data_IF_487336992152
#
_entry.id   IF_487336992152
#
_cell.length_a   1.000
_cell.length_b   1.000
_cell.length_c   1.000
_cell.angle_alpha   90.00
_cell.angle_beta   90.00
_cell.angle_gamma   90.00
#
_symmetry.space_group_name_H-M   'P 1'
#
loop_
_entity.id
_entity.type
_entity.pdbx_description
1 polymer ?
#
# COMPACT_ATOMS: atom_id res chain seq x y z
N UNK A 1 21.82 -17.36 -47.06
CA UNK A 1 20.57 -18.38 -47.24
C UNK A 1 20.30 -19.12 -46.03
N UNK A 2 19.38 -18.08 -45.65
CA UNK A 2 17.74 -17.91 -45.10
C UNK A 2 17.29 -19.11 -45.28
N UNK A 3 16.11 -19.51 -44.47
CA UNK A 3 15.69 -18.66 -43.45
C UNK A 3 15.77 -19.17 -41.91
N UNK A 4 15.80 -18.78 -41.00
CA UNK A 4 14.80 -18.49 -39.77
C UNK A 4 13.35 -18.38 -39.28
N UNK A 5 12.74 -19.22 -38.84
CA UNK A 5 12.04 -18.51 -37.53
C UNK A 5 11.02 -19.54 -36.40
N UNK A 6 10.72 -19.14 -35.43
CA UNK A 6 10.73 -19.87 -34.75
C UNK A 6 9.50 -20.10 -33.69
N UNK A 7 8.86 -20.97 -33.08
CA UNK A 7 7.93 -20.71 -32.17
C UNK A 7 7.97 -21.81 -30.81
N UNK A 8 8.08 -21.51 -29.73
CA UNK A 8 7.42 -22.49 -28.47
C UNK A 8 8.77 -23.50 -27.66
N UNK A 9 9.38 -22.91 -26.87
CA UNK A 9 9.93 -23.18 -25.41
C UNK A 9 10.80 -22.44 -24.57
N UNK A 10 10.60 -21.56 -23.94
CA UNK A 10 10.74 -21.03 -22.65
C UNK A 10 9.63 -20.48 -21.50
N UNK A 11 9.44 -20.74 -20.90
CA UNK A 11 8.02 -20.46 -20.00
C UNK A 11 8.44 -21.30 -18.64
N UNK A 12 8.98 -22.09 -18.26
CA UNK A 12 9.68 -23.45 -16.83
C UNK A 12 11.21 -23.75 -16.88
N UNK A 13 11.77 -22.75 -16.30
CA UNK A 13 13.00 -23.43 -15.65
C UNK A 13 13.41 -22.33 -14.17
N UNK A 14 12.50 -21.35 -14.09
CA UNK A 14 13.15 -20.74 -12.80
C UNK A 14 12.14 -20.13 -11.73
N UNK A 15 11.82 -21.73 -10.92
CA UNK A 15 11.11 -21.87 -10.13
C UNK A 15 11.74 -22.92 -9.17
N UNK A 16 13.19 -22.60 -9.10
CA UNK A 16 13.68 -23.87 -7.96
C UNK A 16 14.79 -23.23 -6.67
N UNK A 17 14.24 -22.82 -5.65
CA UNK A 17 15.10 -22.71 -4.89
C UNK A 17 15.25 -21.74 -3.40
N UNK A 18 14.78 -20.57 -3.58
CA UNK A 18 13.86 -19.72 -2.63
C UNK A 18 12.66 -18.53 -2.85
N UNK A 19 12.43 -19.07 -4.15
CA UNK A 19 10.57 -17.91 -4.49
C UNK A 19 9.48 -19.19 -3.56
N UNK A 20 9.83 -19.63 -3.23
CA UNK A 20 8.53 -20.40 -2.22
C UNK A 20 8.48 -20.16 -0.73
N UNK A 21 9.32 -19.24 -0.61
CA UNK A 21 9.14 -18.59 1.00
C UNK A 21 9.33 -17.29 1.43
N UNK A 22 9.07 -16.63 -0.02
CA UNK A 22 8.51 -14.74 0.26
C UNK A 22 7.20 -15.12 -0.51
N UNK A 23 6.05 -14.48 -0.07
CA UNK A 23 4.95 -14.13 -0.44
C UNK A 23 4.63 -13.73 -1.87
N UNK A 24 5.07 -14.04 -2.73
CA UNK A 24 5.04 -13.88 -4.09
C UNK A 24 3.21 -14.08 -4.43
N UNK A 25 2.72 -14.77 -3.96
CA UNK A 25 1.46 -15.18 -4.01
C UNK A 25 0.39 -14.37 -3.52
N UNK A 26 0.85 -14.81 -1.80
CA UNK A 26 -0.57 -14.70 -0.90
C UNK A 26 -0.86 -13.38 -0.95
N UNK A 27 -0.35 -12.12 -1.08
CA UNK A 27 -0.60 -10.83 -0.41
C UNK A 27 -1.87 -10.38 -1.75
N UNK A 28 -1.10 -10.41 -3.25
CA UNK A 28 -1.77 -9.97 -4.45
C UNK A 28 -2.94 -10.98 -4.96
N UNK A 29 -2.79 -12.25 -4.50
CA UNK A 29 -3.40 -13.69 -4.75
C UNK A 29 -4.72 -13.13 -3.82
N UNK A 30 -4.13 -13.16 -2.44
CA UNK A 30 -5.98 -13.09 -1.76
C UNK A 30 -6.14 -11.18 -2.19
N UNK A 31 -5.80 -10.07 -2.62
CA UNK A 31 -6.06 -8.93 -2.89
C UNK A 31 -7.05 -9.23 -4.94
N UNK A 32 -6.35 -10.45 -5.08
CA UNK A 32 -6.65 -10.85 -7.05
C UNK A 32 -7.98 -11.39 -6.59
N UNK A 33 -8.19 -12.29 -5.19
CA UNK A 33 -9.21 -13.95 -4.83
C UNK A 33 -9.95 -12.65 -4.07
N UNK A 34 -10.34 -11.64 -3.40
CA UNK A 34 -11.07 -11.09 -2.90
C UNK A 34 -11.37 -9.71 -3.80
N UNK A 35 -10.94 -9.48 -4.53
CA UNK A 35 -10.61 -8.69 -5.61
C UNK A 35 -11.52 -9.28 -6.77
N UNK A 36 -11.77 -10.49 -6.80
CA UNK A 36 -12.85 -11.66 -7.31
C UNK A 36 -13.63 -11.82 -6.27
N UNK A 37 -13.45 -11.99 -5.56
CA UNK A 37 -15.13 -12.48 -4.18
C UNK A 37 -15.63 -10.45 -4.46
N UNK A 38 -14.62 -9.52 -4.26
CA UNK A 38 -15.87 -8.05 -4.42
C UNK A 38 -16.43 -7.82 -6.09
N UNK A 39 -15.70 -8.31 -6.97
CA UNK A 39 -16.36 -8.23 -8.29
C UNK A 39 -17.41 -9.18 -8.66
N UNK A 40 -16.74 -10.68 -7.99
CA UNK A 40 -18.19 -11.47 -7.64
C UNK A 40 -19.11 -11.71 -6.87
N UNK A 41 -19.11 -10.68 -5.90
CA UNK A 41 -20.38 -9.95 -5.17
C UNK A 41 -20.81 -8.74 -6.67
N UNK A 42 -19.96 -8.13 -7.22
CA UNK A 42 -20.54 -7.39 -8.35
C UNK A 42 -21.32 -7.86 -9.14
N UNK A 43 -20.91 -9.18 -9.35
CA UNK A 43 -21.19 -10.14 -10.47
C UNK A 43 -21.58 -11.68 -10.73
N UNK A 44 -21.91 -11.70 -9.36
CA UNK A 44 -22.65 -12.85 -9.02
C UNK A 44 -23.99 -12.43 -9.93
N UNK A 45 -24.26 -13.29 -11.09
CA UNK A 45 -25.17 -13.20 -12.25
C UNK A 45 -27.05 -14.02 -11.60
N UNK A 46 -26.92 -14.31 -10.12
CA UNK A 46 -28.11 -14.81 -9.29
C UNK A 46 -28.67 -13.15 -9.08
N UNK A 47 -27.99 -12.84 -8.71
CA UNK A 47 -28.68 -11.07 -8.39
C UNK A 47 -28.81 -10.80 -9.35
N UNK A 48 -27.97 -10.43 -10.86
CA UNK A 48 -28.11 -9.33 -11.82
C UNK A 48 -29.83 -10.17 -12.84
N UNK A 49 -29.75 -11.85 -13.04
CA UNK A 49 -31.39 -12.03 -13.34
C UNK A 49 -32.30 -11.94 -12.85
N UNK A 50 -32.31 -11.37 -11.25
CA UNK A 50 -33.06 -11.15 -10.66
C UNK A 50 -33.36 -9.68 -10.55
N UNK A 51 -32.41 -8.42 -11.39
CA UNK A 51 -32.43 -7.48 -11.77
C UNK A 51 -32.64 -6.74 -12.90
N UNK A 52 -33.29 -7.87 -13.87
CA UNK A 52 -33.45 -7.60 -15.21
C UNK A 52 -35.37 -8.10 -15.48
N UNK A 53 -35.85 -8.10 -14.57
CA UNK A 53 -37.20 -8.71 -14.43
C UNK A 53 -38.46 -7.73 -14.67
N UNK A 54 -38.42 -6.42 -15.24
CA UNK A 54 -39.02 -5.68 -15.40
C UNK A 54 -40.10 -4.50 -14.29
N UNK A 55 -38.93 -3.51 -14.54
CA UNK A 55 -39.72 -2.19 -14.06
C UNK A 55 -38.58 -1.14 -14.48
N UNK A 56 -39.67 -0.08 -15.04
CA UNK A 56 -38.10 1.65 -15.67
C UNK A 56 -38.58 2.31 -14.21
N UNK A 57 -38.47 1.51 -12.87
CA UNK A 57 -38.41 2.40 -11.86
C UNK A 57 -37.35 1.42 -10.72
N UNK A 58 -36.30 2.24 -10.26
CA UNK A 58 -35.52 1.61 -9.20
C UNK A 58 -36.10 1.02 -8.11
N UNK A 59 -36.28 -0.23 -7.99
CA UNK A 59 -36.48 -1.59 -6.56
C UNK A 59 -35.21 -2.74 -6.48
N UNK A 60 -34.44 -3.23 -5.54
CA UNK A 60 -34.52 -3.33 -4.64
C UNK A 60 -33.19 -4.20 -4.99
N UNK A 61 -31.96 -3.53 -3.88
CA UNK A 61 -31.49 -4.54 -3.45
C UNK A 61 -31.35 -3.94 -1.41
N UNK A 62 -31.88 -5.00 -0.85
CA UNK A 62 -31.96 -3.92 0.72
C UNK A 62 -31.50 -5.08 1.65
N UNK A 63 -31.04 -4.23 2.63
CA UNK A 63 -30.14 -4.60 3.37
C UNK A 63 -31.13 -3.49 5.00
N UNK A 64 -31.67 -3.94 5.32
CA UNK A 64 -32.04 -3.25 6.63
C UNK A 64 -31.45 -3.31 7.96
N UNK A 65 -30.53 -2.21 7.90
CA UNK A 65 -30.02 -2.32 8.86
C UNK A 65 -30.81 -1.16 10.10
N UNK A 66 -31.71 -1.87 11.13
CA UNK A 66 -31.72 -0.74 12.15
C UNK A 66 -31.12 0.03 12.84
N UNK A 67 -30.93 1.57 11.84
CA UNK A 67 -30.59 2.46 12.81
C UNK A 67 -31.28 3.13 13.72
N UNK A 68 -31.07 2.96 14.97
CA UNK A 68 -31.99 3.56 15.55
C UNK A 68 -32.48 4.43 16.08
N UNK A 69 -31.97 5.58 15.10
CA UNK A 69 -32.18 6.72 14.91
C UNK A 69 -33.41 7.62 13.62
N UNK A 70 -34.78 7.47 13.67
CA UNK A 70 -35.10 8.05 12.52
C UNK A 70 -36.75 7.73 13.09
N UNK A 71 -37.34 9.42 13.87
CA UNK A 71 -38.48 9.30 13.64
C UNK A 71 -39.03 9.83 12.65
N UNK A 72 -38.41 10.77 11.79
CA UNK A 72 -38.50 11.80 11.15
C UNK A 72 -39.16 10.79 9.17
N UNK A 73 -38.31 10.09 8.84
CA UNK A 73 -38.86 9.62 7.57
C UNK A 73 -38.77 7.80 7.27
N UNK A 74 -39.69 7.22 7.65
CA UNK A 74 -40.13 5.62 7.73
C UNK A 74 -39.62 4.93 6.34
N UNK A 75 -39.75 5.87 5.14
CA UNK A 75 -39.20 5.33 4.22
C UNK A 75 -37.72 5.50 3.29
N UNK A 76 -37.28 6.64 4.53
CA UNK A 76 -35.50 6.64 3.69
C UNK A 76 -34.91 5.21 3.38
N UNK A 77 -34.14 5.48 2.01
CA UNK A 77 -33.68 4.62 1.76
C UNK A 77 -31.83 4.99 1.51
N UNK A 78 -31.14 3.96 2.52
CA UNK A 78 -30.06 4.15 3.02
C UNK A 78 -29.06 3.19 1.76
N UNK A 79 -28.21 4.51 1.14
CA UNK A 79 -27.18 3.39 0.18
C UNK A 79 -25.83 4.14 1.03
N UNK A 80 -24.96 2.97 1.32
CA UNK A 80 -23.53 2.97 1.79
C UNK A 80 -22.75 3.40 0.38
N UNK A 81 -22.00 4.45 0.99
CA UNK A 81 -21.14 4.93 0.13
C UNK A 81 -20.26 3.56 -0.61
N UNK A 82 -19.60 3.33 -2.05
CA UNK A 82 -18.76 2.28 -2.24
C UNK A 82 -17.49 3.00 -2.04
N UNK A 83 -16.91 3.95 -2.50
CA UNK A 83 -15.44 4.22 -1.96
C UNK A 83 -15.43 3.86 -0.19
N UNK A 84 -16.24 4.05 0.81
CA UNK A 84 -15.98 3.49 2.20
C UNK A 84 -16.14 1.88 2.33
N UNK A 85 -17.11 1.31 0.93
CA UNK A 85 -17.40 -0.03 1.37
C UNK A 85 -15.81 -1.14 0.24
N UNK A 86 -15.28 -0.48 -0.20
CA UNK A 86 -13.78 -0.74 -0.69
C UNK A 86 -13.06 -0.39 0.28
N UNK A 87 -12.66 0.83 0.60
CA UNK A 87 -12.12 0.67 2.07
C UNK A 87 -11.51 -0.57 2.88
N UNK A 88 -13.05 -0.49 3.50
CA UNK A 88 -13.32 -1.47 4.61
C UNK A 88 -12.92 -3.12 3.91
N UNK A 89 -13.15 -3.05 3.14
CA UNK A 89 -12.70 -4.64 2.03
C UNK A 89 -11.35 -4.58 2.25
N UNK A 90 -10.65 -3.41 1.50
CA UNK A 90 -9.25 -3.58 1.53
C UNK A 90 -8.30 -3.46 2.58
N UNK A 91 -8.85 -3.04 3.55
CA UNK A 91 -8.24 -3.25 5.20
C UNK A 91 -8.51 -4.38 5.83
N UNK A 92 -9.84 -5.25 5.11
CA UNK A 92 -10.49 -6.42 6.12
C UNK A 92 -9.26 -7.71 4.89
N UNK A 93 -8.56 -7.53 3.78
CA UNK A 93 -8.22 -7.99 3.18
C UNK A 93 -6.61 -7.90 3.22
N UNK A 94 -6.67 -7.06 3.79
CA UNK A 94 -5.17 -6.96 3.89
C UNK A 94 -4.55 -7.47 5.89
N UNK A 95 -5.05 -7.23 6.75
CA UNK A 95 -4.95 -8.30 7.99
C UNK A 95 -5.60 -9.34 7.40
N UNK A 96 -5.85 -10.16 6.40
CA UNK A 96 -5.62 -11.63 6.57
C UNK A 96 -4.89 -11.96 6.52
N UNK A 97 -3.47 -11.17 5.75
CA UNK A 97 -2.42 -11.56 4.86
C UNK A 97 -1.10 -11.03 6.16
N UNK A 98 -0.81 -12.18 6.90
CA UNK A 98 -0.37 -12.25 8.10
C UNK A 98 1.13 -11.23 7.70
N UNK A 99 2.25 -11.20 6.97
CA UNK A 99 3.17 -10.73 6.73
C UNK A 99 2.76 -8.86 6.99
N UNK A 100 1.74 -8.26 5.79
CA UNK A 100 0.88 -7.55 5.97
C UNK A 100 0.62 -6.98 7.39
N UNK A 101 0.02 -7.40 7.97
CA UNK A 101 -0.60 -7.35 9.44
C UNK A 101 0.71 -7.07 10.08
N UNK A 102 1.39 -7.94 10.02
CA UNK A 102 2.94 -8.20 10.67
C UNK A 102 3.93 -6.08 10.39
N UNK A 103 3.44 -6.58 9.03
CA UNK A 103 4.15 -5.01 8.69
C UNK A 103 3.51 -3.56 9.33
N UNK A 104 1.90 -3.96 9.38
CA UNK A 104 1.60 -2.22 9.68
C UNK A 104 1.94 -2.58 11.52
N UNK A 105 1.76 -3.00 11.84
CA UNK A 105 2.35 -3.37 13.18
C UNK A 105 3.90 -2.57 13.52
N UNK A 106 4.46 -3.24 12.77
CA UNK A 106 6.36 -3.06 12.71
C UNK A 106 6.30 -1.09 12.65
N UNK A 107 5.18 -1.02 11.34
CA UNK A 107 5.32 0.75 11.31
C UNK A 107 4.63 1.01 12.23
N UNK A 108 3.39 1.03 12.80
CA UNK A 108 2.89 1.50 13.96
C UNK A 108 4.31 1.81 14.79
N UNK A 109 4.71 0.45 15.00
CA UNK A 109 6.11 0.95 16.37
C UNK A 109 7.15 1.74 16.05
N UNK A 110 7.38 1.72 14.99
CA UNK A 110 8.62 2.87 14.11
C UNK A 110 8.13 4.45 14.44
N UNK A 111 6.57 4.40 13.79
CA UNK A 111 6.45 6.09 13.86
C UNK A 111 5.83 6.53 15.20
N UNK A 112 5.55 5.36 16.55
CA UNK A 112 5.60 5.66 17.35
C UNK A 112 6.93 6.07 18.58
N UNK A 113 7.97 5.77 18.10
CA UNK A 113 9.12 5.78 18.65
C UNK A 113 9.93 6.79 18.13
N UNK A 114 9.46 7.14 16.74
CA UNK A 114 9.98 8.68 16.01
C UNK A 114 9.29 9.74 16.77
N UNK A 115 7.81 9.45 16.73
CA UNK A 115 7.22 10.32 16.86
C UNK A 115 6.70 10.88 18.48
N UNK A 116 7.45 9.97 19.32
CA UNK A 116 7.11 9.98 20.88
C UNK A 116 7.19 11.58 21.64
N UNK A 117 8.37 12.29 21.05
CA UNK A 117 7.99 13.60 21.41
C UNK A 117 8.10 14.93 20.50
N UNK A 118 8.47 15.87 20.94
CA UNK A 118 8.57 17.09 20.18
C UNK A 118 9.83 17.36 19.45
N UNK A 119 11.24 16.55 20.59
CA UNK A 119 11.94 17.20 20.16
C UNK A 119 12.76 15.73 19.02
N UNK A 120 12.23 15.00 19.14
CA UNK A 120 12.34 13.62 18.04
C UNK A 120 11.78 14.39 16.45
N UNK A 121 10.86 15.17 16.76
CA UNK A 121 10.10 15.53 15.63
C UNK A 121 11.23 16.72 15.23
N UNK A 122 11.76 17.48 15.91
CA UNK A 122 12.45 18.60 15.53
C UNK A 122 13.72 18.29 15.14
N UNK A 123 13.97 17.27 15.41
CA UNK A 123 15.69 16.54 14.98
C UNK A 123 14.98 15.78 13.75
N UNK A 124 13.85 15.00 13.84
CA UNK A 124 13.43 14.80 12.37
C UNK A 124 13.55 15.41 10.92
N UNK A 125 12.64 16.54 11.39
CA UNK A 125 12.94 17.99 10.49
C UNK A 125 14.08 18.22 9.91
N UNK A 126 14.87 18.52 11.51
CA UNK A 126 16.69 18.90 10.79
C UNK A 126 17.08 17.91 10.18
N UNK A 127 17.40 16.43 10.03
CA UNK A 127 17.10 15.23 9.14
C UNK A 127 16.89 15.67 7.75
N UNK A 128 15.74 15.85 7.50
CA UNK A 128 15.02 16.13 6.31
C UNK A 128 15.87 17.75 5.28
N UNK A 129 16.11 18.77 6.64
CA UNK A 129 16.66 19.71 5.73
C UNK A 129 18.38 19.26 5.46
N UNK A 130 18.76 18.32 6.17
CA UNK A 130 20.05 17.84 5.67
C UNK A 130 20.29 17.47 4.70
N UNK A 131 19.15 16.34 4.54
CA UNK A 131 18.88 15.32 3.17
C UNK A 131 18.75 16.02 2.41
N UNK A 132 17.65 17.12 2.00
CA UNK A 132 17.47 18.15 0.88
C UNK A 132 18.85 18.60 0.63
N UNK A 133 19.44 19.21 1.46
CA UNK A 133 20.53 20.30 1.53
C UNK A 133 21.92 19.19 0.47
N UNK A 134 21.91 18.06 1.01
CA UNK A 134 22.69 17.04 0.19
C UNK A 134 22.03 16.88 -1.07
N UNK A 135 21.17 16.01 -1.53
CA UNK A 135 20.17 15.86 -2.67
C UNK A 135 20.64 17.12 -3.62
N UNK A 136 19.97 18.33 -3.32
CA UNK A 136 20.63 19.55 -4.00
C UNK A 136 21.89 19.72 -4.09
N UNK A 137 22.82 19.76 -3.68
CA UNK A 137 24.34 19.58 -3.97
C UNK A 137 24.86 18.76 -5.16
N UNK A 138 23.91 17.72 -4.94
CA UNK A 138 24.60 16.52 -5.82
C UNK A 138 23.81 16.80 -7.27
N UNK A 139 22.56 17.64 -7.66
CA UNK A 139 21.71 18.25 -8.78
C UNK A 139 20.87 16.72 -8.40
N UNK A 140 20.04 15.75 -7.30
CA UNK A 140 19.45 14.89 -7.78
C UNK A 140 18.09 15.34 -7.52
N UNK A 141 18.09 16.78 -6.96
CA UNK A 141 16.93 17.30 -6.77
C UNK A 141 17.05 18.69 -7.23
N UNK A 142 15.60 19.11 -7.87
CA UNK A 142 15.36 20.55 -8.26
C UNK A 142 14.73 21.68 -6.89
N UNK A 143 15.03 22.91 -7.16
CA UNK A 143 14.76 23.85 -6.13
C UNK A 143 13.12 24.50 -7.12
N UNK A 144 12.21 24.19 -6.02
CA UNK A 144 11.20 25.26 -6.57
C UNK A 144 9.78 24.96 -5.93
N UNK A 145 9.03 26.55 -5.95
CA UNK A 145 7.97 26.52 -5.32
C UNK A 145 6.98 25.54 -5.06
N UNK A 146 6.72 24.80 -3.76
CA UNK A 146 6.13 23.82 -3.37
C UNK A 146 6.72 22.75 -3.37
N UNK A 147 8.15 22.30 -3.59
CA UNK A 147 9.00 20.86 -3.59
C UNK A 147 9.51 20.87 -2.28
N UNK A 148 10.12 19.81 -1.64
CA UNK A 148 11.15 19.44 -1.26
C UNK A 148 9.99 20.08 0.37
N UNK A 149 9.04 19.84 0.28
CA UNK A 149 7.99 20.12 1.39
C UNK A 149 8.44 18.90 2.28
N UNK A 150 8.96 19.78 4.09
CA UNK A 150 8.82 18.81 5.07
C UNK A 150 7.72 17.95 5.18
N UNK A 151 8.05 16.97 5.83
CA UNK A 151 6.71 15.73 5.68
C UNK A 151 6.82 14.97 7.29
N UNK A 152 6.20 14.67 8.04
CA UNK A 152 5.43 14.08 9.42
C UNK A 152 5.21 12.69 9.53
N UNK A 153 5.68 11.75 10.27
CA UNK A 153 5.49 10.43 10.18
C UNK A 153 4.08 10.64 10.56
N UNK A 154 2.90 10.13 9.45
CA UNK A 154 1.19 10.42 10.08
C UNK A 154 1.36 8.87 10.66
N UNK A 155 0.78 8.97 11.93
CA UNK A 155 0.09 7.47 12.59
C UNK A 155 -1.05 7.18 11.38
N UNK A 156 -1.41 6.06 11.40
CA UNK A 156 -2.29 5.68 10.38
C UNK A 156 -3.84 5.07 11.63
N UNK A 157 -4.64 5.78 11.17
CA UNK A 157 -6.25 5.56 12.39
C UNK A 157 -6.71 4.14 11.47
N UNK A 158 -6.86 3.59 12.69
CA UNK A 158 -7.29 1.82 12.10
C UNK A 158 -8.22 1.50 11.32
N UNK A 159 -8.97 2.47 10.69
CA UNK A 159 -10.13 2.52 9.89
C UNK A 159 -10.02 2.80 8.53
N UNK A 160 -9.28 3.90 8.34
CA UNK A 160 -9.53 4.78 7.05
C UNK A 160 -7.61 3.72 5.77
N UNK A 161 -8.16 3.39 4.78
CA UNK A 161 -7.11 2.65 3.91
C UNK A 161 -6.04 4.34 3.75
N UNK A 162 -6.88 4.86 2.97
CA UNK A 162 -5.97 6.09 2.65
C UNK A 162 -5.47 7.05 4.36
N UNK A 163 -5.57 6.71 5.22
CA UNK A 163 -4.77 6.75 6.49
C UNK A 163 -3.17 6.54 6.31
N UNK A 164 -3.44 5.18 6.67
CA UNK A 164 -2.42 3.85 6.06
C UNK A 164 -1.63 4.35 5.05
N UNK A 165 -2.28 4.53 3.70
CA UNK A 165 -1.15 5.07 2.28
C UNK A 165 -0.26 6.25 2.69
N UNK A 166 -0.60 7.24 3.32
CA UNK A 166 0.09 8.53 3.80
C UNK A 166 0.96 8.26 4.58
N UNK A 167 0.76 7.68 5.38
CA UNK A 167 1.77 7.18 6.84
C UNK A 167 3.18 6.26 5.59
N UNK A 168 2.91 5.39 4.62
CA UNK A 168 3.61 4.43 4.12
C UNK A 168 4.04 5.49 2.66
N UNK A 169 3.62 6.78 2.13
CA UNK A 169 4.23 7.47 1.35
C UNK A 169 5.28 8.28 2.09
N UNK A 170 4.43 8.89 3.88
CA UNK A 170 6.00 9.62 4.08
C UNK A 170 6.88 9.30 4.77
N UNK A 171 6.48 7.70 5.20
CA UNK A 171 7.98 7.23 5.75
C UNK A 171 9.11 6.31 4.47
N UNK A 172 8.19 6.20 2.88
CA UNK A 172 9.17 6.08 2.14
C UNK A 172 10.14 7.43 1.74
N UNK A 173 9.22 8.70 1.72
CA UNK A 173 9.68 10.17 1.54
C UNK A 173 10.88 10.35 2.60
N UNK A 174 10.74 10.42 3.94
CA UNK A 174 11.83 10.24 4.40
C UNK A 174 12.23 9.75 5.55
N UNK A 175 12.36 8.47 4.51
CA UNK A 175 13.20 6.82 5.31
C UNK A 175 14.20 7.23 5.67
N UNK A 176 15.13 8.17 5.28
CA UNK A 176 17.04 8.18 5.58
C UNK A 176 17.05 9.21 6.63
N UNK A 177 15.94 10.28 6.81
CA UNK A 177 15.67 11.06 7.96
C UNK A 177 15.34 10.37 9.08
N UNK A 178 14.39 9.53 8.95
CA UNK A 178 13.83 8.16 10.38
C UNK A 178 15.32 7.45 10.68
N UNK A 179 15.85 7.13 9.81
CA UNK A 179 16.74 5.95 10.27
C UNK A 179 18.52 7.04 11.24
N UNK A 180 18.33 7.83 10.84
CA UNK A 180 18.84 9.01 11.83
C UNK A 180 18.77 9.27 13.03
N UNK A 181 17.49 9.71 12.77
CA UNK A 181 16.50 9.71 14.55
C UNK A 181 16.56 8.44 15.44
N UNK A 182 16.26 7.48 14.72
CA UNK A 182 16.44 5.96 15.15
C UNK A 182 18.30 5.86 16.19
N UNK A 183 18.84 5.58 15.12
CA UNK A 183 20.52 6.19 15.07
C UNK A 183 20.81 7.24 16.45
N UNK A 184 20.74 8.72 15.95
CA UNK A 184 20.60 9.67 17.40
C UNK A 184 19.99 8.59 18.80
N UNK A 185 18.98 8.34 18.41
CA UNK A 185 18.11 7.28 19.68
C UNK A 185 18.71 6.28 20.50
N UNK A 186 19.75 5.36 19.77
CA UNK A 186 20.98 4.59 20.22
C UNK A 186 21.62 5.19 20.67
N UNK A 187 22.29 5.87 20.15
CA UNK A 187 23.84 6.32 20.71
C UNK A 187 23.49 7.62 21.89
N UNK A 188 22.12 8.49 22.07
CA UNK A 188 22.56 9.33 23.25
C UNK A 188 20.99 8.99 24.15
N UNK A 189 20.62 8.10 24.26
CA UNK A 189 19.10 7.14 24.52
C UNK A 189 19.25 7.54 26.36
N UNK A 190 18.59 7.97 26.77
CA UNK A 190 19.05 7.99 28.55
C UNK A 190 18.56 7.01 29.10
N UNK A 191 17.82 5.62 28.64
CA UNK A 191 17.66 4.49 29.11
C UNK A 191 17.62 3.54 27.97
N UNK A 192 18.32 2.37 28.98
CA UNK A 192 18.32 1.14 28.07
C UNK A 192 17.66 0.62 27.30
N UNK A 193 16.39 0.29 27.80
CA UNK A 193 14.79 -0.16 27.15
C UNK A 193 14.75 1.30 25.86
N UNK A 194 14.87 1.99 25.59
CA UNK A 194 14.44 2.93 24.74
C UNK A 194 15.50 2.92 24.01
N UNK A 195 17.04 2.68 23.87
CA UNK A 195 17.88 2.52 22.70
C UNK A 195 17.45 0.94 22.34
N UNK A 196 16.94 -0.08 23.34
CA UNK A 196 16.88 -1.55 22.65
C UNK A 196 15.92 -0.99 21.97
N UNK A 197 14.83 -0.35 22.11
CA UNK A 197 13.62 -0.24 20.97
C UNK A 197 13.98 0.53 20.20
N UNK A 198 14.77 1.49 20.01
CA UNK A 198 15.40 2.56 18.65
C UNK A 198 15.91 1.27 17.70
N UNK A 199 16.99 0.40 18.47
CA UNK A 199 17.74 -0.63 17.32
C UNK A 199 17.13 -1.37 17.43
N UNK A 200 16.03 -1.97 17.50
CA UNK A 200 14.96 -2.79 17.15
C UNK A 200 14.35 -2.28 15.87
N UNK A 201 13.73 -0.85 15.83
CA UNK A 201 12.96 -0.13 15.47
C UNK A 201 13.92 -0.52 13.91
N UNK A 202 15.07 -0.16 14.32
CA UNK A 202 16.26 0.50 12.80
C UNK A 202 16.14 -0.73 12.30
N UNK A 203 16.93 -1.67 12.79
CA UNK A 203 16.70 -3.32 12.02
C UNK A 203 15.76 -3.60 11.39
N UNK A 204 14.63 -3.23 12.23
CA UNK A 204 13.08 -3.95 11.19
C UNK A 204 13.06 -2.49 10.12
N UNK A 205 13.31 -1.46 10.08
CA UNK A 205 12.97 -0.60 9.50
C UNK A 205 13.95 -0.46 7.92
N UNK A 206 15.13 -1.20 8.32
CA UNK A 206 16.59 -1.78 7.27
C UNK A 206 16.22 -3.49 6.60
N UNK A 207 15.71 -3.54 7.30
CA UNK A 207 15.28 -4.79 6.88
C UNK A 207 14.46 -5.11 5.45
N UNK A 208 15.60 -5.94 4.54
CA UNK A 208 14.59 -6.30 3.27
C UNK A 208 13.41 -6.51 3.14
N UNK A 209 13.21 -7.10 3.98
CA UNK A 209 11.22 -7.86 4.16
C UNK A 209 10.48 -6.63 4.64
N UNK A 210 10.80 -5.35 4.82
CA UNK A 210 10.31 -4.61 5.46
C UNK A 210 9.95 -3.16 4.64
N UNK A 211 11.67 -3.16 3.52
CA UNK A 211 11.11 -2.79 2.70
C UNK A 211 10.26 -3.11 1.75
N UNK A 212 10.43 -3.95 1.12
CA UNK A 212 9.67 -4.62 -0.05
C UNK A 212 8.37 -4.65 0.48
N UNK A 213 7.67 -4.97 1.24
CA UNK A 213 6.53 -5.05 1.86
C UNK A 213 6.15 -3.29 1.84
N UNK A 214 6.61 -2.63 2.04
CA UNK A 214 7.04 -1.06 1.71
C UNK A 214 6.19 -0.28 0.87
N UNK A 215 7.35 -1.09 -0.52
CA UNK A 215 6.90 -0.78 -1.65
C UNK A 215 5.85 -1.64 -2.24
N UNK A 216 5.87 -2.53 -1.70
CA UNK A 216 4.37 -3.37 -2.40
C UNK A 216 3.08 -2.76 -1.96
N UNK A 217 3.00 -2.35 -0.87
CA UNK A 217 1.71 -1.93 -0.13
C UNK A 217 1.41 -0.63 -0.46
N UNK A 218 2.74 0.48 -0.88
CA UNK A 218 2.80 1.55 -1.22
C UNK A 218 1.90 1.85 -2.98
N UNK A 219 2.28 0.82 -3.70
CA UNK A 219 1.76 0.56 -5.34
C UNK A 219 -0.05 0.64 -5.23
N UNK A 220 0.63 -0.68 -4.64
CA UNK A 220 -1.15 -1.70 -3.85
C UNK A 220 -2.53 -0.09 -3.88
N UNK A 221 -1.70 0.16 -2.45
CA UNK A 221 -2.54 1.41 -2.05
C UNK A 221 -2.66 2.56 -2.90
N UNK A 222 -1.68 3.16 -3.61
CA UNK A 222 -1.72 3.62 -4.55
C UNK A 222 -3.00 3.21 -5.97
N UNK A 223 -3.10 2.59 -6.16
CA UNK A 223 -4.24 1.95 -7.18
C UNK A 223 -5.70 1.69 -6.50
N UNK A 224 -5.16 1.63 -5.53
CA UNK A 224 -6.96 1.48 -5.15
C UNK A 224 -7.25 3.19 -4.62
N UNK A 225 -6.78 3.77 -3.94
CA UNK A 225 -6.79 4.86 -3.61
C UNK A 225 -7.28 5.77 -4.87
N UNK A 226 -6.75 5.76 -5.69
CA UNK A 226 -7.15 6.22 -6.99
C UNK A 226 -8.70 6.02 -7.31
N UNK A 227 -8.72 4.70 -6.97
CA UNK A 227 -10.42 4.27 -7.66
C UNK A 227 -11.16 4.81 -6.36
N UNK A 228 -10.42 4.90 -5.10
CA UNK A 228 -12.04 5.34 -3.93
C UNK A 228 -11.87 6.91 -3.75
N UNK A 229 -11.05 7.78 -4.86
CA UNK A 229 -11.27 9.04 -5.46
C UNK A 229 -12.30 9.72 -6.00
N UNK A 230 -12.13 8.57 -7.59
CA UNK A 230 -12.79 8.45 -8.60
C UNK A 230 -14.24 8.20 -7.50
N UNK A 231 -14.57 7.19 -7.32
CA UNK A 231 -15.53 6.62 -6.30
C UNK A 231 -16.26 7.42 -5.71
N UNK A 232 -15.66 9.04 -5.24
CA UNK A 232 -16.32 9.59 -4.21
C UNK A 232 -16.55 10.71 -5.34
N UNK A 233 -16.49 11.15 -6.79
CA UNK A 233 -16.81 11.87 -7.27
C UNK A 233 -18.50 11.88 -7.43
N UNK A 234 -19.05 13.21 -7.44
CA UNK A 234 -20.68 13.99 -7.57
C UNK A 234 -20.96 13.01 -9.00
N UNK A 235 -20.41 13.30 -9.92
CA UNK A 235 -20.68 13.08 -11.51
C UNK A 235 -21.05 11.60 -11.57
N UNK A 236 -20.00 10.56 -10.82
CA UNK A 236 -19.95 9.42 -11.20
C UNK A 236 -21.40 8.39 -10.99
N UNK A 237 -21.62 7.82 -12.45
CA UNK A 237 -22.85 7.02 -12.46
C UNK A 237 -22.31 6.01 -12.10
N UNK A 238 -23.47 4.60 -12.14
CA UNK A 238 -23.15 3.37 -11.51
C UNK A 238 -22.34 2.61 -12.59
N UNK A 239 -22.73 2.72 -13.88
CA UNK A 239 -22.01 2.03 -14.95
C UNK A 239 -20.91 2.30 -15.16
N UNK A 240 -20.48 3.33 -15.00
CA UNK A 240 -18.90 3.97 -14.87
C UNK A 240 -18.31 3.80 -13.95
N UNK A 241 -18.94 3.51 -12.55
CA UNK A 241 -18.58 3.21 -11.51
C UNK A 241 -17.81 1.75 -11.82
N UNK A 242 -18.76 1.14 -12.60
CA UNK A 242 -18.71 -0.62 -12.58
C UNK A 242 -17.13 -0.48 -13.35
N UNK A 243 -17.21 -0.18 -14.49
CA UNK A 243 -16.25 -0.16 -15.50
C UNK A 243 -14.53 0.12 -14.56
N UNK A 244 -14.74 1.33 -14.15
CA UNK A 244 -13.76 1.86 -12.87
C UNK A 244 -12.71 0.76 -12.10
N UNK A 245 -14.00 -0.20 -11.04
CA UNK A 245 -13.86 -1.28 -10.80
C UNK A 245 -12.56 -2.53 -11.46
N UNK A 246 -13.52 -2.69 -12.51
CA UNK A 246 -13.06 -3.67 -13.75
C UNK A 246 -11.61 -3.27 -14.45
N UNK A 247 -11.40 -2.01 -14.80
CA UNK A 247 -10.20 -1.43 -15.04
C UNK A 247 -8.97 -1.35 -13.94
N UNK A 248 -9.38 -1.16 -12.69
CA UNK A 248 -9.01 -1.04 -11.38
C UNK A 248 -8.04 -2.44 -11.13
N UNK A 249 -8.91 -3.84 -11.06
CA UNK A 249 -8.57 -4.78 -10.97
C UNK A 249 -7.88 -5.14 -11.76
N UNK A 250 -7.94 -5.07 -13.65
CA UNK A 250 -6.75 -5.27 -14.45
C UNK A 250 -5.39 -4.67 -14.06
N UNK A 251 -5.58 -3.65 -14.03
CA UNK A 251 -4.21 -2.86 -13.55
C UNK A 251 -3.48 -3.91 -12.49
N UNK A 252 -4.09 -4.09 -11.06
CA UNK A 252 -3.99 -4.73 -9.97
C UNK A 252 -3.11 -6.04 -10.48
N UNK A 253 -4.09 -6.73 -11.58
CA UNK A 253 -3.44 -8.25 -12.06
C UNK A 253 -2.53 -7.77 -12.99
N UNK A 254 -2.28 -6.86 -13.91
CA UNK A 254 -1.08 -6.53 -14.37
C UNK A 254 0.25 -6.24 -13.66
N UNK A 255 -0.24 -5.51 -12.46
CA UNK A 255 0.80 -5.46 -11.79
C UNK A 255 1.45 -6.62 -10.74
N UNK A 256 0.55 -7.65 -10.42
CA UNK A 256 0.98 -8.73 -9.92
C UNK A 256 1.52 -9.42 -10.87
N UNK A 257 1.55 -9.60 -12.44
CA UNK A 257 1.50 -10.53 -12.77
C UNK A 257 2.50 -10.33 -13.63
N UNK A 258 2.82 -9.44 -14.25
CA UNK A 258 3.52 -8.73 -15.38
C UNK A 258 5.12 -7.48 -14.49
N UNK A 259 4.76 -6.81 -13.52
CA UNK A 259 5.71 -5.78 -13.26
C UNK A 259 6.05 -5.90 -11.60
N UNK A 260 6.40 -7.17 -11.42
CA UNK A 260 6.82 -7.80 -10.25
C UNK A 260 8.69 -7.39 -10.46
N UNK A 261 9.34 -7.65 -11.46
CA UNK A 261 10.25 -7.65 -11.84
C UNK A 261 10.88 -6.15 -11.36
N UNK A 262 9.97 -5.49 -12.07
CA UNK A 262 9.94 -3.48 -11.95
C UNK A 262 9.88 -2.76 -10.25
N UNK A 263 9.44 -3.99 -9.90
CA UNK A 263 9.04 -3.87 -8.40
C UNK A 263 10.29 -4.32 -7.68
N UNK A 264 11.08 -5.12 -7.73
CA UNK A 264 11.91 -5.85 -7.25
C UNK A 264 13.54 -5.03 -7.53
N UNK A 265 13.20 -4.43 -8.48
CA UNK A 265 14.33 -3.46 -9.32
C UNK A 265 15.01 -2.51 -8.16
N UNK A 266 12.90 -1.70 -8.32
CA UNK A 266 13.09 -0.32 -7.65
C UNK A 266 13.44 -0.42 -5.80
N UNK A 267 12.82 -1.71 -5.75
CA UNK A 267 13.41 -2.18 -3.73
C UNK A 267 14.79 -2.30 -4.21
N UNK A 268 15.19 -2.94 -4.99
CA UNK A 268 17.02 -2.87 -4.63
C UNK A 268 18.26 -1.95 -4.93
N UNK A 269 17.21 -0.98 -5.69
CA UNK A 269 18.05 0.43 -6.21
C UNK A 269 17.57 1.48 -4.75
N UNK A 270 16.69 0.88 -4.45
CA UNK A 270 16.17 1.78 -2.84
C UNK A 270 17.07 1.47 -1.43
N UNK A 271 17.12 0.01 -1.05
CA UNK A 271 17.60 -0.41 -0.65
C UNK A 271 19.41 -0.30 -0.62
N UNK A 272 20.21 -0.24 -1.64
CA UNK A 272 21.54 -0.24 -2.43
C UNK A 272 22.13 1.12 -2.24
N UNK A 273 20.90 2.27 -2.32
CA UNK A 273 21.18 3.21 -1.93
C UNK A 273 21.28 3.99 -0.62
N UNK A 274 20.89 2.84 -0.01
CA UNK A 274 21.04 3.16 1.85
C UNK A 274 21.14 2.45 2.27
N UNK A 275 22.58 1.77 1.54
CA UNK A 275 23.46 0.67 2.07
C UNK A 275 22.84 -0.57 3.09
N UNK A 276 21.80 -1.13 2.76
CA UNK A 276 20.65 -1.83 3.42
C UNK A 276 20.83 -3.06 2.63
N UNK A 277 21.68 -4.21 3.28
CA UNK A 277 21.84 -5.41 2.96
C UNK A 277 20.78 -5.78 2.35
N UNK A 278 21.30 -6.43 0.99
CA UNK A 278 20.51 -7.54 -0.46
C UNK A 278 20.68 -8.44 -0.51
N UNK A 279 22.09 -8.78 0.37
CA UNK A 279 23.03 -10.27 -0.24
C UNK A 279 22.52 -11.84 -0.23
N UNK A 280 21.15 -11.60 0.37
CA UNK A 280 20.12 -12.78 0.32
C UNK A 280 19.15 -12.68 -0.89
N UNK A 281 19.20 -11.48 -1.61
CA UNK A 281 18.22 -12.04 -2.91
C UNK A 281 18.58 -10.98 -3.95
N UNK A 282 19.78 -10.73 -4.01
CA UNK A 282 20.30 -10.30 -4.88
C UNK A 282 20.74 -11.23 -6.23
N UNK A 283 19.54 -11.12 -7.42
CA UNK A 283 19.64 -12.16 -8.32
C UNK A 283 20.47 -12.07 -9.63
N UNK A 284 21.74 -11.06 -9.40
CA UNK A 284 22.50 -10.67 -10.10
C UNK A 284 23.54 -12.10 -10.03
N UNK A 285 23.55 -12.96 -9.30
CA UNK A 285 24.51 -14.50 -9.35
C UNK A 285 24.37 -15.19 -9.64
N UNK A 286 22.79 -15.61 -10.18
CA UNK A 286 22.32 -16.87 -10.91
C UNK A 286 22.50 -16.69 -12.46
#
# INVERSE_FOLDING_TARGET
MDLASPGGSSLRSWSHGFAASLPRCEILADLAVRSRSFTARISDSRQSALIMGKSTTITHFFKRKNLNDSHDCPYAYYIHCFAHRLQLALVAASKAVIPVGKFFDRLAFIINIVGASCKRNEQLKLAQDAEFAYLIDIDELETGRGLNQKCTLQQAGDTRWSSHFRSISSLIKIFSPTCEVLLKIIKEGSTSSRQVEADTAYETLTSFEFVFILHLMKKTMELSDKLCQVLQCQTQDILTAMRLVSSTKELIQTFRDDKWDDLLTNVISFCELRSIDCARYDCSLC
#
